data_IF_274495700467
#
_entry.id   IF_274495700467
#
_cell.length_a   1.000
_cell.length_b   1.000
_cell.length_c   1.000
_cell.angle_alpha   90.00
_cell.angle_beta   90.00
_cell.angle_gamma   90.00
#
_symmetry.space_group_name_H-M   'P 1'
#
loop_
_entity.id
_entity.type
_entity.pdbx_description
1 polymer ?
#
# COMPACT_ATOMS: atom_id res chain seq x y z
N UNK A 1 1.10 9.50 10.11
CA UNK A 1 0.10 10.68 9.95
C UNK A 1 -0.24 11.05 11.48
N UNK A 2 -0.51 12.59 11.72
CA UNK A 2 -0.98 12.98 13.05
C UNK A 2 -2.82 13.04 12.64
N UNK A 3 -3.93 12.27 13.72
CA UNK A 3 -5.00 12.22 13.53
C UNK A 3 -5.76 13.27 12.72
N UNK A 4 -7.12 13.58 12.37
CA UNK A 4 -7.47 14.54 11.83
C UNK A 4 -6.54 15.08 10.34
N UNK A 5 -5.60 14.66 9.70
CA UNK A 5 -5.12 15.22 8.38
C UNK A 5 -5.75 14.86 7.77
N UNK A 6 -5.97 15.92 7.07
CA UNK A 6 -6.94 16.31 5.61
C UNK A 6 -6.71 15.12 4.35
N UNK A 7 -6.93 15.21 3.62
CA UNK A 7 -6.86 14.22 2.25
C UNK A 7 -5.59 14.84 1.36
N UNK A 8 -5.89 16.08 1.23
CA UNK A 8 -5.09 16.60 0.49
C UNK A 8 -3.36 17.05 1.54
N UNK A 9 -3.57 17.25 2.58
CA UNK A 9 -2.75 17.74 3.40
C UNK A 9 -1.61 16.03 3.23
N UNK A 10 -2.70 14.80 3.33
CA UNK A 10 -1.66 13.52 3.19
C UNK A 10 -0.68 13.52 2.26
N UNK A 11 -1.46 13.85 0.59
CA UNK A 11 -1.26 13.92 -0.16
C UNK A 11 -0.08 14.63 -0.85
N UNK A 12 -0.16 15.77 -0.03
CA UNK A 12 1.27 16.39 0.08
C UNK A 12 2.35 16.02 0.92
N UNK A 13 2.26 15.71 1.87
CA UNK A 13 2.73 14.97 3.27
C UNK A 13 3.45 13.77 2.57
N UNK A 14 2.93 12.87 1.47
CA UNK A 14 3.40 11.98 0.60
C UNK A 14 3.90 12.43 -0.30
N UNK A 15 4.28 13.24 -1.01
CA UNK A 15 5.39 14.10 -2.09
C UNK A 15 5.89 14.53 -1.35
N UNK A 16 6.10 15.49 -0.54
CA UNK A 16 7.28 15.41 0.64
C UNK A 16 8.23 14.42 0.81
N UNK A 17 7.43 13.33 1.40
CA UNK A 17 8.43 12.53 1.89
C UNK A 17 9.35 11.31 0.69
N UNK A 18 9.02 11.37 -0.63
CA UNK A 18 9.27 11.35 -1.63
C UNK A 18 10.71 12.18 -1.96
N UNK A 19 10.70 13.69 -2.07
CA UNK A 19 11.31 14.97 -2.12
C UNK A 19 12.50 14.64 -1.46
N UNK A 20 12.12 14.37 -0.12
CA UNK A 20 13.27 14.76 1.07
C UNK A 20 13.71 13.26 0.76
N UNK A 21 13.42 11.98 0.78
CA UNK A 21 14.20 11.01 0.39
C UNK A 21 15.03 10.92 -0.03
N UNK A 22 14.90 11.60 -1.27
CA UNK A 22 16.05 12.31 -2.28
C UNK A 22 16.63 11.01 -3.07
N UNK A 23 16.26 9.89 -3.08
CA UNK A 23 16.54 8.71 -4.00
C UNK A 23 17.33 7.90 -3.09
N UNK A 24 17.73 8.54 -1.46
CA UNK A 24 18.37 7.50 -0.44
C UNK A 24 17.70 6.41 -0.05
N UNK A 25 16.39 6.10 -0.29
CA UNK A 25 15.93 4.59 0.56
C UNK A 25 15.22 3.82 -0.31
N UNK A 26 15.16 4.16 -1.42
CA UNK A 26 14.32 3.44 -2.74
C UNK A 26 15.33 2.63 -3.88
N UNK A 27 15.22 1.13 -3.96
CA UNK A 27 16.31 0.28 -4.81
C UNK A 27 17.09 0.32 -4.31
N UNK A 28 17.77 0.11 -3.45
CA UNK A 28 19.17 0.05 -2.78
C UNK A 28 20.01 -1.61 -3.34
N UNK A 29 21.41 -1.88 -3.30
CA UNK A 29 21.64 -3.14 -3.58
C UNK A 29 21.27 -4.46 -3.58
N UNK A 30 20.50 -4.73 -2.73
CA UNK A 30 19.77 -5.86 -2.38
C UNK A 30 18.30 -6.40 -2.99
N UNK A 31 17.85 -5.00 -3.83
CA UNK A 31 16.55 -5.38 -4.31
C UNK A 31 16.62 -6.12 -5.89
N UNK A 32 15.48 -6.42 -6.33
CA UNK A 32 15.34 -7.16 -7.56
C UNK A 32 14.99 -6.21 -8.34
N UNK A 33 14.92 -4.96 -8.31
CA UNK A 33 14.05 -3.91 -9.22
C UNK A 33 15.42 -2.58 -9.76
N UNK A 34 15.53 -1.94 -10.39
CA UNK A 34 16.36 -0.78 -10.68
C UNK A 34 16.00 0.50 -9.96
N UNK A 35 17.41 1.11 -9.23
CA UNK A 35 16.70 2.17 -8.76
C UNK A 35 16.21 3.08 -9.35
N UNK A 36 14.86 3.81 -9.33
CA UNK A 36 14.15 4.87 -9.56
C UNK A 36 14.93 6.25 -9.60
N UNK A 37 15.04 6.66 -10.95
CA UNK A 37 15.97 7.97 -10.88
C UNK A 37 15.14 9.08 -10.61
N UNK A 38 16.25 9.97 -9.18
CA UNK A 38 15.87 11.06 -8.80
C UNK A 38 15.70 12.19 -9.85
N UNK A 39 14.36 12.02 -10.25
CA UNK A 39 14.64 13.50 -11.40
C UNK A 39 13.17 14.30 -10.97
N UNK A 40 12.64 15.69 -11.68
CA UNK A 40 11.56 16.59 -12.03
C UNK A 40 10.60 15.76 -12.63
N UNK A 41 10.90 14.72 -13.90
CA UNK A 41 10.01 13.85 -14.75
C UNK A 41 9.30 12.70 -13.64
N UNK A 42 10.21 11.76 -12.67
CA UNK A 42 9.82 11.15 -11.62
C UNK A 42 9.07 11.67 -10.77
N UNK A 43 9.20 12.73 -10.13
CA UNK A 43 9.04 13.59 -9.23
C UNK A 43 6.81 14.21 -9.78
N UNK A 44 6.75 14.63 -11.04
CA UNK A 44 6.06 14.70 -12.22
C UNK A 44 5.05 13.66 -12.46
N UNK A 45 5.82 12.14 -12.48
CA UNK A 45 5.29 11.24 -12.56
C UNK A 45 4.27 10.64 -11.26
N UNK A 46 4.84 10.74 -10.42
CA UNK A 46 3.82 10.55 -8.60
C UNK A 46 3.17 11.85 -8.55
N UNK A 47 3.38 12.98 -8.51
CA UNK A 47 1.97 13.97 -8.76
C UNK A 47 1.11 13.40 -9.86
N UNK A 48 1.30 13.31 -11.21
CA UNK A 48 -0.03 12.59 -12.01
C UNK A 48 -1.05 11.63 -11.59
N UNK A 49 0.08 10.54 -10.64
CA UNK A 49 -0.59 9.12 -10.30
C UNK A 49 -1.57 9.79 -9.28
N UNK A 50 -0.79 10.90 -7.81
CA UNK A 50 -1.65 11.22 -7.32
C UNK A 50 -2.91 11.78 -7.40
N UNK A 51 -2.74 12.72 -8.65
CA UNK A 51 -3.74 13.44 -9.26
C UNK A 51 -5.28 12.37 -9.58
N UNK A 52 -4.41 11.03 -10.35
CA UNK A 52 -5.99 10.39 -10.79
C UNK A 52 -6.24 8.96 -9.83
N UNK A 53 -5.37 9.29 -8.65
CA UNK A 53 -5.63 8.75 -7.46
C UNK A 53 -6.36 9.66 -6.37
N UNK A 54 -6.69 10.41 -6.77
CA UNK A 54 -6.87 11.67 -5.81
C UNK A 54 -8.18 11.18 -4.92
N UNK A 55 -9.29 10.47 -5.28
CA UNK A 55 -10.07 9.74 -4.52
C UNK A 55 -9.96 9.37 -3.35
N UNK A 56 -8.80 8.44 -3.56
CA UNK A 56 -7.85 7.48 -2.41
C UNK A 56 -7.54 8.38 -1.14
N UNK A 57 -7.34 9.60 -1.73
CA UNK A 57 -6.70 10.54 -0.66
C UNK A 57 -7.88 11.55 0.13
N UNK A 58 -8.92 11.94 -0.55
CA UNK A 58 -10.21 12.50 -0.27
C UNK A 58 -11.46 11.74 0.32
N UNK A 59 -11.16 10.53 -0.20
CA UNK A 59 -12.33 9.16 0.91
C UNK A 59 -11.58 8.58 2.13
N UNK A 60 -10.47 8.16 1.42
CA UNK A 60 -10.19 6.96 2.59
C UNK A 60 -9.15 7.45 3.78
N UNK A 61 -8.13 8.57 3.65
CA UNK A 61 -7.00 9.30 4.93
C UNK A 61 -8.60 9.24 6.16
N UNK A 62 -9.62 9.84 6.03
CA UNK A 62 -10.16 10.28 6.95
C UNK A 62 -11.37 9.16 7.35
N UNK A 63 -11.54 8.25 6.14
CA UNK A 63 -12.27 6.75 6.60
C UNK A 63 -11.22 6.08 7.72
N UNK A 64 -10.04 5.71 7.14
CA UNK A 64 -8.85 5.47 7.93
C UNK A 64 -9.44 5.97 9.44
N UNK A 65 -8.65 7.14 9.58
CA UNK A 65 -8.90 7.55 10.92
C UNK A 65 -9.71 7.56 12.02
N UNK A 66 -11.17 7.72 11.03
CA UNK A 66 -12.26 7.71 12.35
C UNK A 66 -12.46 6.15 12.58
N UNK A 67 -12.11 5.34 11.68
CA UNK A 67 -12.59 3.38 11.95
C UNK A 67 -10.84 3.19 12.80
N UNK A 68 -10.68 4.01 13.55
CA UNK A 68 -9.39 3.87 14.66
C UNK A 68 -7.52 3.38 13.86
N UNK A 69 -7.82 3.34 12.69
CA UNK A 69 -6.46 3.18 11.51
C UNK A 69 -5.85 4.04 11.23
N UNK A 70 -4.33 3.72 11.46
CA UNK A 70 -3.23 4.71 10.44
C UNK A 70 -2.29 4.70 9.65
N UNK A 71 -1.89 5.61 9.39
CA UNK A 71 -1.54 6.02 7.96
C UNK A 71 0.10 6.21 7.93
N UNK A 72 1.13 6.38 7.14
CA UNK A 72 2.22 6.75 7.15
C UNK A 72 2.31 6.68 5.55
N UNK A 73 3.67 7.52 5.34
CA UNK A 73 3.91 8.09 3.97
C UNK A 73 5.38 7.14 4.07
N UNK A 74 5.43 6.85 2.30
CA UNK A 74 6.33 5.87 1.77
C UNK A 74 7.49 6.92 1.23
N UNK A 75 8.13 6.24 0.84
CA UNK A 75 9.44 6.55 -0.25
C UNK A 75 9.26 6.75 -1.26
N UNK A 76 7.97 5.76 -1.82
CA UNK A 76 7.83 5.92 -3.53
C UNK A 76 6.52 6.33 -3.80
N UNK A 77 6.15 7.63 -2.72
CA UNK A 77 5.60 8.76 -3.10
C UNK A 77 3.88 7.92 -2.86
N UNK A 78 3.47 7.12 -2.11
CA UNK A 78 2.19 6.81 -1.86
C UNK A 78 2.01 6.66 0.12
N UNK A 79 0.54 6.08 0.57
CA UNK A 79 0.50 5.70 1.76
C UNK A 79 0.50 4.20 1.83
N UNK A 80 0.76 4.18 2.95
CA UNK A 80 0.89 2.65 3.96
C UNK A 80 0.34 2.94 5.17
N UNK A 81 -0.61 1.38 5.25
CA UNK A 81 -1.81 2.03 6.23
C UNK A 81 -2.05 0.60 6.84
N UNK A 82 -2.78 0.67 8.37
CA UNK A 82 -2.90 -0.55 9.03
C UNK A 82 -4.13 -0.35 9.67
N UNK A 83 -5.20 -1.33 9.97
CA UNK A 83 -6.41 -1.27 10.51
C UNK A 83 -7.85 -0.05 9.66
N UNK A 84 -8.52 0.18 10.41
CA UNK A 84 -9.65 0.89 9.43
C UNK A 84 -10.93 -0.54 8.76
N UNK A 85 -11.41 -0.82 9.59
CA UNK A 85 -12.19 -1.93 9.51
C UNK A 85 -13.22 -2.42 7.54
N UNK A 86 -12.49 -1.87 6.95
CA UNK A 86 -13.45 -1.74 5.74
C UNK A 86 -12.56 -2.70 4.20
N UNK A 87 -11.55 -1.70 4.37
CA UNK A 87 -11.00 -2.10 3.39
C UNK A 87 -10.33 -3.43 3.09
N UNK A 88 -9.61 -3.75 4.92
CA UNK A 88 -9.10 -5.03 5.15
C UNK A 88 -10.06 -6.53 4.62
N UNK A 89 -10.91 -5.76 4.89
CA UNK A 89 -12.10 -7.19 4.73
C UNK A 89 -12.50 -7.60 3.06
N UNK A 90 -12.45 -6.76 2.27
CA UNK A 90 -12.45 -6.78 0.89
C UNK A 90 -11.82 -7.10 0.12
N UNK A 91 -10.29 -7.30 0.46
CA UNK A 91 -9.03 -7.42 -0.41
C UNK A 91 -7.81 -8.13 0.53
N UNK A 92 -8.73 -9.37 1.39
CA UNK A 92 -7.54 -9.77 1.98
C UNK A 92 -7.10 -11.37 1.28
N UNK A 93 -5.89 -11.36 0.72
CA UNK A 93 -5.15 -11.83 0.63
C UNK A 93 -3.09 -11.84 0.90
N UNK A 94 -3.23 -12.67 1.34
CA UNK A 94 -1.74 -12.80 1.42
C UNK A 94 -0.57 -11.70 2.31
N UNK A 95 -1.12 -10.36 1.95
CA UNK A 95 0.21 -9.52 2.59
C UNK A 95 -0.72 -7.69 2.94
N UNK A 96 -1.56 -7.78 2.20
CA UNK A 96 -1.99 -6.44 2.29
C UNK A 96 -2.68 -6.17 0.83
N UNK A 97 -3.13 -4.84 0.34
CA UNK A 97 -3.68 -4.38 -0.81
C UNK A 97 -3.81 -3.24 -1.29
N UNK A 98 -3.19 -2.46 -2.48
CA UNK A 98 -3.34 -1.53 -2.77
C UNK A 98 -4.33 -0.79 -3.36
N UNK A 99 -5.07 0.49 -2.94
CA UNK A 99 -6.47 0.43 -3.17
C UNK A 99 -6.30 2.32 -3.60
N UNK A 100 -5.96 2.43 -4.74
CA UNK A 100 -5.49 3.70 -5.26
C UNK A 100 -4.11 4.38 -4.51
N UNK A 101 -3.67 5.13 -4.00
CA UNK A 101 -2.45 5.17 -3.83
C UNK A 101 -2.23 4.94 -2.13
N UNK A 102 -3.42 3.98 -1.84
CA UNK A 102 -3.26 3.47 -0.35
C UNK A 102 -2.88 1.97 -0.29
N UNK A 103 -1.30 1.60 0.02
CA UNK A 103 -1.01 0.07 0.77
C UNK A 103 -1.78 -0.43 2.00
N UNK A 104 -2.98 -1.26 2.03
CA UNK A 104 -3.10 -1.44 3.20
C UNK A 104 -2.53 -2.76 3.73
N UNK A 105 -1.72 -2.48 5.18
CA UNK A 105 -1.01 -3.82 5.54
C UNK A 105 -1.83 -4.74 5.83
N UNK A 106 -1.87 -5.79 5.74
CA UNK A 106 -2.79 -7.24 6.56
C UNK A 106 -1.89 -8.03 8.32
N UNK A 107 -1.84 -6.89 8.76
CA UNK A 107 -1.06 -7.01 10.38
C UNK A 107 -1.77 -7.03 11.64
N UNK A 108 -2.03 -8.45 11.81
CA UNK A 108 -2.41 -7.97 13.49
C UNK A 108 -1.69 -7.16 14.03
N UNK A 109 -2.81 -6.43 14.91
CA UNK A 109 -2.99 -5.10 15.81
C UNK A 109 -3.37 -5.73 17.29
N UNK A 110 -2.92 -4.95 18.13
CA UNK A 110 -3.55 -5.21 19.43
C UNK A 110 -4.91 -4.35 19.63
N UNK A 111 -6.25 -5.31 19.37
CA UNK A 111 -7.47 -4.28 18.79
C UNK A 111 -8.11 -3.63 20.54
N UNK A 112 -7.26 -3.88 21.77
CA UNK A 112 -7.55 -2.99 22.67
C UNK A 112 -6.76 -2.00 22.90
N UNK A 113 -5.50 -1.64 22.17
CA UNK A 113 -4.83 -0.96 22.08
C UNK A 113 -5.17 0.57 21.04
N UNK A 114 -5.27 1.40 21.51
CA UNK A 114 -5.75 2.81 20.29
C UNK A 114 -4.71 3.24 19.87
N UNK A 115 -3.41 3.13 20.10
CA UNK A 115 -2.22 3.48 19.77
C UNK A 115 -1.20 1.92 18.89
N UNK A 116 -1.99 0.96 18.85
CA UNK A 116 -1.15 -0.14 18.54
C UNK A 116 -1.11 -0.16 16.71
N UNK A 117 -1.77 0.74 16.02
CA UNK A 117 -1.76 0.72 14.42
C UNK A 117 -0.56 1.70 14.04
N UNK A 118 -0.41 2.86 15.16
CA UNK A 118 0.84 3.54 14.81
C UNK A 118 2.08 3.06 15.34
N UNK A 119 1.68 2.49 16.05
CA UNK A 119 3.09 1.39 16.68
C UNK A 119 3.85 0.27 15.87
N UNK A 120 3.01 -0.38 15.37
CA UNK A 120 2.48 -1.22 14.73
C UNK A 120 3.96 -0.55 12.89
N UNK A 121 3.01 0.36 12.23
CA UNK A 121 3.55 0.95 11.18
C UNK A 121 4.68 1.46 11.31
N UNK A 122 5.17 2.00 12.67
CA UNK A 122 6.84 2.71 13.30
C UNK A 122 7.87 1.31 13.08
N UNK A 123 7.08 0.11 13.73
CA UNK A 123 7.72 -1.15 13.93
C UNK A 123 7.99 -1.67 12.59
N UNK A 124 7.28 -1.47 11.48
CA UNK A 124 7.38 -1.97 10.14
C UNK A 124 8.20 -1.21 9.50
N UNK A 125 8.26 0.57 9.33
CA UNK A 125 9.05 1.19 8.74
C UNK A 125 10.65 1.22 9.24
N UNK A 126 10.78 0.84 10.43
CA UNK A 126 12.05 0.74 11.27
C UNK A 126 12.66 -0.37 11.01
N UNK A 127 12.38 -1.70 11.03
CA UNK A 127 12.47 -3.12 10.52
C UNK A 127 13.13 -3.06 9.17
N UNK A 128 12.77 -1.88 8.42
CA UNK A 128 12.99 -2.53 6.69
C UNK A 128 12.67 -3.58 6.33
N UNK A 129 11.56 -4.54 6.97
CA UNK A 129 11.39 -5.96 6.57
C UNK A 129 9.35 -5.79 6.08
N UNK A 130 8.46 -6.34 5.49
CA UNK A 130 7.46 -6.97 5.67
C UNK A 130 7.10 -7.39 6.66
N UNK A 131 5.77 -7.36 6.99
CA UNK A 131 5.11 -7.88 8.03
C UNK A 131 4.21 -8.97 7.63
N UNK A 132 3.72 -10.19 8.55
CA UNK A 132 2.24 -10.75 8.19
C UNK A 132 1.76 -11.34 10.00
N UNK A 133 0.45 -11.83 9.33
CA UNK A 133 0.33 -12.49 10.56
C UNK A 133 0.17 -13.97 10.54
N UNK A 134 0.63 -14.36 11.13
CA UNK A 134 0.77 -15.65 11.52
C UNK A 134 -0.48 -17.14 11.73
N UNK A 135 -0.42 -17.91 11.90
CA UNK A 135 -1.30 -19.31 12.21
C UNK A 135 -2.15 -18.77 13.47
N UNK A 136 -1.82 -18.13 14.09
CA UNK A 136 -1.91 -17.84 15.75
C UNK A 136 -2.49 -16.44 15.54
N UNK A 137 -2.01 -15.94 14.54
CA UNK A 137 -2.89 -14.11 14.89
C UNK A 137 -1.90 -13.18 15.50
N UNK A 138 -0.44 -13.74 15.30
CA UNK A 138 0.25 -13.04 16.10
C UNK A 138 1.37 -12.32 14.65
N UNK A 139 1.52 -11.08 14.78
CA UNK A 139 2.65 -10.33 13.87
C UNK A 139 3.48 -11.25 14.13
N UNK A 140 4.36 -10.90 12.76
CA UNK A 140 5.82 -11.75 12.82
C UNK A 140 6.30 -10.86 11.62
N UNK A 141 7.78 -10.40 11.94
CA UNK A 141 8.58 -9.97 10.63
C UNK A 141 9.22 -11.17 9.34
N UNK A 142 9.39 -10.87 8.22
CA UNK A 142 9.22 -11.65 6.92
C UNK A 142 11.05 -11.19 7.24
N UNK A 143 11.73 -12.16 6.12
CA UNK A 143 13.13 -11.72 5.40
C UNK A 143 12.64 -10.79 4.09
N UNK A 144 11.54 -10.43 4.12
CA UNK A 144 11.39 -10.20 2.62
C UNK A 144 11.20 -7.94 3.25
N UNK A 145 12.49 -7.82 2.43
CA UNK A 145 12.28 -6.39 2.30
C UNK A 145 11.37 -5.02 1.98
N UNK A 146 10.85 -4.49 3.05
CA UNK A 146 10.25 -3.38 2.63
C UNK A 146 9.94 -2.83 1.34
N UNK A 147 10.92 -2.40 0.95
CA UNK A 147 11.00 -2.25 -0.41
C UNK A 147 10.78 -2.27 -1.46
N UNK A 148 10.49 -3.53 -1.28
CA UNK A 148 10.68 -5.09 -2.53
C UNK A 148 8.53 -5.03 -2.25
N UNK A 149 8.24 -5.03 -1.29
CA UNK A 149 7.01 -4.47 -1.38
C UNK A 149 6.53 -3.55 -1.98
N UNK A 150 6.62 -2.54 -1.58
CA UNK A 150 6.26 -0.85 -1.70
C UNK A 150 6.47 -1.25 -2.93
N UNK A 151 7.55 -1.19 -4.22
CA UNK A 151 7.61 -1.37 -5.01
C UNK A 151 6.18 -2.13 -6.07
N UNK A 152 6.28 -3.50 -5.31
CA UNK A 152 5.01 -3.83 -5.87
C UNK A 152 4.11 -3.61 -5.95
N UNK A 153 3.20 -2.63 -5.12
CA UNK A 153 2.13 -1.95 -4.38
C UNK A 153 2.44 -0.45 -5.24
N UNK A 154 3.23 0.25 -5.44
CA UNK A 154 3.65 0.95 -6.23
C UNK A 154 2.79 0.40 -7.44
N UNK A 155 3.46 -0.58 -7.86
CA UNK A 155 2.72 -0.91 -9.67
C UNK A 155 1.47 -0.79 -9.48
N UNK A 156 0.50 -1.57 -8.54
CA UNK A 156 -0.79 -1.82 -8.08
C UNK A 156 -1.29 -0.27 -8.44
N UNK A 157 -0.61 0.58 -7.92
CA UNK A 157 -1.50 2.32 -7.52
C UNK A 157 -1.03 3.04 -9.22
N UNK A 158 0.01 2.58 -9.79
CA UNK A 158 -0.23 3.14 -11.28
C UNK A 158 -1.47 2.25 -12.12
N UNK A 159 -1.72 1.11 -11.62
CA UNK A 159 -2.36 0.34 -12.03
C UNK A 159 -3.96 0.86 -12.25
N UNK A 160 -3.90 1.22 -10.81
CA UNK A 160 -5.73 2.23 -10.50
C UNK A 160 -4.99 3.77 -11.57
N UNK A 161 -4.25 4.17 -10.97
CA UNK A 161 -4.24 5.89 -12.38
C UNK A 161 -4.67 5.29 -13.49
N UNK A 162 -4.27 4.43 -14.20
CA UNK A 162 -3.90 4.15 -15.56
C UNK A 162 -5.82 3.74 -15.54
N UNK A 163 -6.08 2.84 -14.84
CA UNK A 163 -7.58 2.47 -14.99
C UNK A 163 -8.34 3.27 -14.78
N UNK A 164 -8.54 4.18 -13.57
CA UNK A 164 -9.79 4.43 -12.81
C UNK A 164 -10.23 4.32 -11.88
N UNK A 165 -11.01 4.63 -10.86
CA UNK A 165 -11.45 4.29 -9.65
C UNK A 165 -12.86 3.42 -10.14
N UNK A 166 -13.80 3.58 -11.16
CA UNK A 166 -14.89 3.31 -11.48
C UNK A 166 -14.88 1.84 -12.44
N UNK A 167 -13.90 1.84 -13.38
CA UNK A 167 -13.31 0.81 -13.89
C UNK A 167 -12.87 -0.63 -13.39
N UNK A 168 -11.75 0.06 -12.06
CA UNK A 168 -11.10 -1.02 -11.64
C UNK A 168 -11.95 -1.03 -10.23
N UNK A 169 -13.33 -0.61 -9.68
CA UNK A 169 -13.94 -1.63 -8.87
C UNK A 169 -15.25 -2.06 -9.67
N UNK A 170 -15.16 -1.76 -11.29
CA UNK A 170 -16.01 -2.52 -11.84
C UNK A 170 -15.45 -4.09 -11.89
N UNK A 171 -14.09 -3.78 -12.62
CA UNK A 171 -13.02 -4.79 -12.81
C UNK A 171 -12.79 -5.95 -11.76
N UNK A 172 -12.29 -5.65 -10.35
CA UNK A 172 -12.68 -6.20 -9.42
C UNK A 172 -13.90 -6.66 -8.77
N UNK A 173 -14.79 -5.80 -8.80
CA UNK A 173 -15.98 -6.80 -8.36
C UNK A 173 -16.55 -7.88 -9.54
N UNK A 174 -15.87 -7.35 -10.71
CA UNK A 174 -16.02 -8.87 -11.55
C UNK A 174 -15.41 -10.00 -11.05
N UNK A 175 -13.75 -9.46 -11.00
CA UNK A 175 -13.13 -10.50 -10.47
C UNK A 175 -12.67 -11.51 -9.04
N UNK A 176 -13.92 -10.86 -7.73
CA UNK A 176 -13.91 -11.32 -7.39
C UNK A 176 -15.46 -12.50 -7.15
N UNK A 177 -16.15 -11.85 -8.34
CA UNK A 177 -17.51 -12.80 -8.75
C UNK A 177 -16.75 -13.75 -9.24
N UNK A 178 -16.07 -13.48 -10.41
CA UNK A 178 -15.75 -14.53 -11.22
C UNK A 178 -14.41 -16.02 -10.25
N UNK A 179 -13.92 -15.32 -9.15
CA UNK A 179 -13.34 -15.75 -8.06
C UNK A 179 -13.80 -17.10 -7.76
N UNK A 180 -15.19 -16.57 -6.94
CA UNK A 180 -16.18 -17.08 -6.56
C UNK A 180 -17.12 -18.06 -6.79
N UNK A 181 -17.07 -18.31 -8.36
CA UNK A 181 -17.88 -18.83 -8.92
C UNK A 181 -16.95 -20.18 -9.48
N UNK A 182 -15.62 -19.49 -10.01
CA UNK A 182 -14.72 -20.29 -11.03
C UNK A 182 -13.63 -20.74 -10.86
N UNK A 183 -12.78 -20.29 -8.78
CA UNK A 183 -12.10 -20.99 -8.80
C UNK A 183 -10.50 -20.55 -9.71
N UNK A 184 -10.32 -19.43 -10.16
CA UNK A 184 -9.28 -19.76 -11.38
C UNK A 184 -8.35 -18.23 -10.75
N UNK A 185 -7.12 -18.58 -10.86
CA UNK A 185 -6.08 -17.16 -10.36
C UNK A 185 -6.06 -16.34 -11.37
N UNK A 186 -5.75 -14.73 -10.83
CA UNK A 186 -6.08 -13.54 -11.17
C UNK A 186 -5.32 -12.84 -12.23
N UNK A 187 -5.59 -12.35 -13.54
CA UNK A 187 -5.11 -11.98 -14.52
C UNK A 187 -3.98 -10.24 -13.96
N UNK A 188 -4.51 -9.82 -12.99
CA UNK A 188 -4.02 -8.58 -12.36
C UNK A 188 -2.85 -9.05 -11.67
N UNK A 189 -2.68 -9.83 -11.17
CA UNK A 189 -1.91 -10.07 -10.59
C UNK A 189 -0.48 -11.07 -11.12
N UNK A 190 -0.52 -11.59 -12.34
CA UNK A 190 0.06 -12.08 -13.63
C UNK A 190 0.41 -10.60 -14.44
N UNK A 191 -0.18 -9.60 -14.17
CA UNK A 191 0.39 -8.17 -15.13
C UNK A 191 1.19 -7.46 -14.27
N UNK A 192 1.28 -7.99 -12.53
CA UNK A 192 2.18 -7.42 -12.00
C UNK A 192 3.09 -7.75 -12.20
N UNK A 193 3.73 -8.68 -12.00
CA UNK A 193 4.67 -9.19 -12.79
C UNK A 193 5.13 -10.75 -11.46
N UNK A 194 3.89 -11.53 -11.40
CA UNK A 194 4.23 -12.53 -10.62
C UNK A 194 4.20 -13.80 -11.08
N UNK A 195 5.58 -14.23 -12.05
CA UNK A 195 5.97 -15.24 -12.23
C UNK A 195 6.22 -15.77 -10.58
N UNK A 196 5.29 -16.84 -10.19
CA UNK A 196 6.10 -17.36 -8.80
C UNK A 196 5.79 -17.07 -7.57
N UNK A 197 4.66 -16.89 -7.11
CA UNK A 197 4.80 -17.07 -5.64
C UNK A 197 5.84 -17.13 -4.50
N UNK A 198 6.04 -15.98 -4.28
CA UNK A 198 7.32 -15.40 -3.64
C UNK A 198 6.64 -15.92 -1.86
N UNK A 199 5.66 -16.84 -1.43
CA UNK A 199 5.50 -17.18 -0.37
C UNK A 199 5.70 -17.91 0.12
N UNK A 200 7.51 -17.90 0.57
CA UNK A 200 7.85 -19.41 1.11
C UNK A 200 8.71 -18.58 1.98
#
# INVERSE_FOLDING_TARGET
MPPGTAGDEARDATLMTYILNAGTGYGGPANDFPETPYTADEVRRIVDRQQANNWSYGQDVGFVDRNGGRLVTTPNGMLMGLGGNWIQRLFSQQGGTAWGDIFMVNVAVDAQDPAGPARRLRQIVESGHAWYTDRKGRPVESNLALDRVLHHEELHSQQWATKGHSRMIAAYVWEVFRDRIFGKTNRLEAQAGLADGGYR
#
